data_IF_663150434505
#
_entry.id   IF_663150434505
#
_cell.length_a   1.000
_cell.length_b   1.000
_cell.length_c   1.000
_cell.angle_alpha   90.00
_cell.angle_beta   90.00
_cell.angle_gamma   90.00
#
_symmetry.space_group_name_H-M   'P 1'
#
loop_
_entity.id
_entity.type
_entity.pdbx_description
1 polymer ?
#
# COMPACT_ATOMS: atom_id res chain seq x y z
N UNK A 1 16.36 5.85 -8.88
CA UNK A 1 15.42 5.82 -9.73
C UNK A 1 14.12 5.36 -9.22
N UNK A 2 13.04 6.10 -9.39
CA UNK A 2 11.70 5.89 -8.58
C UNK A 2 11.09 4.00 -8.59
N UNK A 3 10.90 4.25 -8.14
CA UNK A 3 9.54 2.28 -7.95
C UNK A 3 8.69 2.48 -6.87
N UNK A 4 7.84 1.69 -7.51
CA UNK A 4 7.02 1.15 -7.35
C UNK A 4 6.80 -0.39 -6.36
N UNK A 5 5.79 -0.30 -5.66
CA UNK A 5 5.58 -1.16 -4.17
C UNK A 5 4.15 -1.96 -4.60
N UNK A 6 4.04 -3.27 -5.46
CA UNK A 6 2.73 -3.68 -5.43
C UNK A 6 2.62 -4.80 -4.15
N UNK A 7 1.36 -4.87 -3.50
CA UNK A 7 0.88 -5.78 -2.69
C UNK A 7 -0.33 -5.88 -3.33
N UNK A 8 -1.26 -7.36 -2.58
CA UNK A 8 -2.15 -7.89 -3.84
C UNK A 8 -2.63 -8.25 -2.51
N UNK A 9 -4.05 -8.07 -1.75
CA UNK A 9 -5.11 -7.95 -0.82
C UNK A 9 -6.06 -9.07 -1.33
N UNK A 10 -6.50 -9.95 -0.58
CA UNK A 10 -7.76 -11.04 -0.28
C UNK A 10 -8.72 -10.45 0.41
N UNK A 11 -9.81 -9.13 0.84
CA UNK A 11 -10.38 -8.70 0.74
C UNK A 11 -11.58 -9.29 2.02
N UNK A 12 -12.14 -9.03 2.96
CA UNK A 12 -13.02 -10.22 3.54
C UNK A 12 -15.00 -9.05 2.46
N UNK A 13 -15.16 -9.82 2.11
CA UNK A 13 -16.41 -9.13 1.59
C UNK A 13 -17.42 -8.01 2.59
N UNK A 14 -17.27 -8.37 3.74
CA UNK A 14 -17.75 -7.68 5.01
C UNK A 14 -16.99 -6.15 4.87
N UNK A 15 -15.81 -6.18 4.41
CA UNK A 15 -14.81 -5.11 5.17
C UNK A 15 -14.10 -4.09 3.66
N UNK A 16 -14.88 -4.21 2.89
CA UNK A 16 -14.71 -3.60 1.50
C UNK A 16 -14.42 -2.64 1.71
N UNK A 17 -15.50 -1.59 1.95
CA UNK A 17 -15.44 -0.11 2.45
C UNK A 17 -14.70 0.40 3.32
N UNK A 18 -14.46 -0.59 4.58
CA UNK A 18 -13.14 0.28 5.26
C UNK A 18 -12.11 -0.27 4.58
N UNK A 19 -11.72 -1.40 4.26
CA UNK A 19 -10.41 -1.43 3.45
C UNK A 19 -10.11 0.02 2.44
N UNK A 20 -10.97 -0.13 1.25
CA UNK A 20 -11.01 0.83 0.45
C UNK A 20 -10.84 2.06 0.95
N UNK A 21 -11.08 2.72 2.14
CA UNK A 21 -11.11 3.67 2.93
C UNK A 21 -9.53 4.10 3.93
N UNK A 22 -8.90 2.65 3.72
CA UNK A 22 -8.05 2.57 4.45
C UNK A 22 -6.88 2.49 3.53
N UNK A 23 -6.94 1.92 2.60
CA UNK A 23 -5.65 1.79 1.58
C UNK A 23 -6.08 2.60 0.11
N UNK A 24 -6.92 3.57 0.10
CA UNK A 24 -6.71 4.65 -0.88
C UNK A 24 -6.05 5.64 -0.74
N UNK A 25 -5.84 6.34 -2.08
CA UNK A 25 -4.96 7.62 -1.89
C UNK A 25 -5.29 8.45 -0.94
N UNK A 26 -6.75 8.97 0.18
CA UNK A 26 -6.83 9.58 0.83
C UNK A 26 -6.75 8.73 2.54
N UNK A 27 -6.35 7.39 1.85
CA UNK A 27 -6.45 6.72 3.21
C UNK A 27 -5.44 6.98 4.16
N UNK A 28 -5.47 6.22 5.84
CA UNK A 28 -4.59 6.29 6.96
C UNK A 28 -3.15 6.02 6.09
N UNK A 29 -2.44 4.94 5.59
CA UNK A 29 -1.47 4.39 4.39
C UNK A 29 -0.78 5.73 3.93
N UNK A 30 -1.96 5.99 2.98
CA UNK A 30 -1.44 6.94 2.17
C UNK A 30 -0.62 8.42 3.07
N UNK A 31 -1.77 8.78 3.84
CA UNK A 31 -1.41 10.12 5.08
C UNK A 31 0.02 9.32 5.74
N UNK A 32 0.14 8.35 6.05
CA UNK A 32 1.33 8.05 6.97
C UNK A 32 2.51 8.34 5.77
N UNK A 33 2.44 7.62 4.69
CA UNK A 33 3.61 8.06 3.78
C UNK A 33 3.97 9.41 3.41
N UNK A 34 2.82 10.00 2.89
CA UNK A 34 3.04 11.68 2.86
C UNK A 34 4.11 12.29 3.60
N UNK A 35 4.02 11.48 4.69
CA UNK A 35 4.83 12.28 5.96
C UNK A 35 6.48 12.34 5.36
N UNK A 36 6.60 11.90 4.30
CA UNK A 36 8.40 11.63 3.89
C UNK A 36 7.64 12.43 2.43
N UNK A 37 8.55 13.00 1.82
CA UNK A 37 9.00 14.03 0.96
C UNK A 37 9.74 13.20 -0.42
N UNK A 38 10.36 11.86 0.22
CA UNK A 38 10.13 10.58 -1.12
C UNK A 38 9.36 10.01 -1.81
N UNK A 39 7.97 10.28 -0.81
CA UNK A 39 6.59 9.21 -1.12
C UNK A 39 6.07 10.02 -2.57
N UNK A 40 5.71 9.53 -3.53
CA UNK A 40 5.09 10.02 -4.17
C UNK A 40 3.44 10.30 -4.33
N UNK A 41 2.70 8.74 -4.70
CA UNK A 41 1.44 8.68 -4.60
C UNK A 41 1.33 7.02 -4.35
N UNK A 42 0.06 6.61 -3.78
CA UNK A 42 -0.45 5.61 -3.50
C UNK A 42 -1.93 5.58 -4.46
N UNK A 43 -1.87 3.94 -5.34
CA UNK A 43 -2.72 3.92 -6.09
C UNK A 43 -3.25 2.73 -5.57
N UNK A 44 -5.08 2.54 -5.38
CA UNK A 44 -6.19 1.41 -5.00
C UNK A 44 -6.25 0.92 -6.43
N UNK A 45 -6.16 -0.55 -6.78
CA UNK A 45 -6.70 -1.39 -8.02
C UNK A 45 -7.62 -2.42 -7.56
N UNK A 46 -8.48 -2.46 -8.20
CA UNK A 46 -9.59 -3.10 -7.72
C UNK A 46 -10.00 -3.94 -9.18
N UNK A 47 -9.54 -5.66 -8.27
CA UNK A 47 -9.50 -6.69 -9.56
C UNK A 47 -11.03 -6.42 -10.17
N UNK A 48 -11.49 -6.76 -11.55
CA UNK A 48 -12.55 -6.57 -12.12
C UNK A 48 -13.36 -7.79 -11.91
N UNK A 49 -12.28 -9.09 -11.98
CA UNK A 49 -13.24 -10.19 -12.58
C UNK A 49 -13.33 -11.11 -10.61
N UNK A 50 -12.66 -10.68 -9.98
CA UNK A 50 -12.32 -11.10 -8.64
C UNK A 50 -12.87 -10.42 -7.57
N UNK A 51 -14.01 -10.51 -6.76
CA UNK A 51 -14.85 -9.75 -5.93
C UNK A 51 -14.02 -9.37 -4.59
N UNK A 52 -13.26 -8.36 -4.18
CA UNK A 52 -12.80 -8.43 -3.06
C UNK A 52 -10.76 -8.96 -3.06
N UNK A 53 -10.42 -8.80 -4.48
CA UNK A 53 -8.88 -9.28 -4.67
C UNK A 53 -8.75 -7.26 -5.01
N UNK A 54 -7.53 -6.86 -4.67
CA UNK A 54 -7.19 -5.69 -4.73
C UNK A 54 -5.54 -5.57 -4.89
N UNK A 55 -5.36 -4.91 -5.45
CA UNK A 55 -3.95 -3.80 -5.83
C UNK A 55 -3.53 -2.83 -4.77
N UNK A 56 -2.25 -2.75 -4.26
CA UNK A 56 -1.75 -1.22 -3.58
C UNK A 56 -0.57 -1.13 -4.78
N UNK A 57 -0.39 0.18 -4.88
CA UNK A 57 0.65 0.52 -5.36
C UNK A 57 1.28 1.38 -4.82
N UNK A 58 2.38 1.32 -4.06
CA UNK A 58 3.05 2.75 -3.16
C UNK A 58 4.10 3.09 -4.55
N UNK A 59 4.13 4.58 -4.36
CA UNK A 59 5.41 5.02 -5.69
C UNK A 59 6.41 5.53 -4.72
N UNK A 60 7.56 5.38 -4.94
CA UNK A 60 8.26 6.06 -4.30
C UNK A 60 9.95 6.47 -5.26
N UNK A 61 10.43 7.89 -4.96
CA UNK A 61 11.42 7.94 -5.65
C UNK A 61 12.84 7.06 -5.35
N UNK A 62 12.90 6.40 -4.74
CA UNK A 62 13.60 5.38 -4.41
C UNK A 62 13.43 4.18 -3.67
N UNK A 63 13.79 3.17 -3.46
CA UNK A 63 13.84 1.70 -2.96
C UNK A 63 14.51 2.16 -1.34
N UNK A 64 15.89 2.57 -1.45
CA UNK A 64 16.51 2.97 -0.49
C UNK A 64 15.65 4.43 0.35
N UNK A 65 14.54 5.01 0.03
CA UNK A 65 13.92 5.98 0.25
C UNK A 65 12.92 5.40 1.44
N UNK A 66 12.54 4.32 0.72
CA UNK A 66 11.55 3.91 1.20
C UNK A 66 11.90 3.03 2.44
N UNK A 67 12.38 2.06 2.02
CA UNK A 67 13.09 1.07 3.03
C UNK A 67 13.49 1.97 4.35
N UNK A 68 14.33 3.05 4.49
CA UNK A 68 14.74 4.04 5.62
C UNK A 68 13.26 4.29 6.37
N UNK A 69 12.26 5.22 5.22
CA UNK A 69 10.85 5.90 5.73
C UNK A 69 10.51 4.36 6.77
N UNK A 70 10.37 2.98 6.24
CA UNK A 70 10.13 1.97 7.00
C UNK A 70 10.70 1.58 8.28
N UNK A 71 11.70 2.23 8.22
CA UNK A 71 13.00 1.75 9.69
C UNK A 71 12.42 2.97 10.74
N UNK A 72 12.42 4.61 9.95
CA UNK A 72 12.39 5.45 11.13
C UNK A 72 11.12 5.48 11.54
N UNK A 73 9.75 4.74 10.91
CA UNK A 73 8.32 5.03 11.53
C UNK A 73 7.67 3.03 11.60
N UNK A 74 8.67 2.38 12.41
CA UNK A 74 8.08 1.43 12.29
C UNK A 74 7.53 1.26 13.38
N UNK A 75 7.01 1.75 14.38
CA UNK A 75 5.95 2.02 15.35
C UNK A 75 4.74 2.35 14.70
N UNK A 76 4.94 3.23 13.99
CA UNK A 76 3.42 3.87 13.27
C UNK A 76 2.93 3.09 12.13
N UNK A 77 3.68 2.52 11.35
CA UNK A 77 3.73 1.22 10.47
C UNK A 77 3.08 -0.02 10.90
N UNK A 78 3.66 -0.59 12.18
CA UNK A 78 3.05 -1.74 12.55
C UNK A 78 1.57 -1.56 13.58
N UNK A 79 1.65 0.05 13.99
CA UNK A 79 0.39 -0.03 14.48
C UNK A 79 -0.87 -0.10 13.60
N UNK A 80 -0.92 0.82 12.19
CA UNK A 80 -1.43 0.55 10.97
C UNK A 80 -1.65 -0.28 10.71
N UNK A 81 -0.92 -1.51 10.16
CA UNK A 81 -0.93 -2.49 9.92
C UNK A 81 -2.02 -3.66 11.10
N UNK A 82 -1.63 -3.50 12.15
CA UNK A 82 -2.61 -4.51 13.20
C UNK A 82 -3.65 -3.84 13.52
N UNK A 83 -3.99 -2.63 13.03
CA UNK A 83 -5.56 -2.36 12.71
C UNK A 83 -5.93 -2.40 11.49
N UNK A 84 -5.66 -2.74 10.56
CA UNK A 84 -5.70 -3.47 8.79
C UNK A 84 -5.61 -4.71 8.72
N UNK A 85 -4.73 -5.38 9.91
CA UNK A 85 -5.00 -6.95 9.58
C UNK A 85 -6.40 -8.11 9.51
N UNK A 86 -7.35 -7.24 10.22
CA UNK A 86 -8.78 -7.98 9.97
C UNK A 86 -9.46 -7.41 8.96
N UNK A 87 -8.97 -6.69 7.97
CA UNK A 87 -9.92 -6.38 6.79
C UNK A 87 -9.19 -7.65 5.98
N UNK A 88 -8.58 -8.61 5.73
CA UNK A 88 -8.03 -9.32 4.66
C UNK A 88 -8.09 -10.75 5.05
N UNK A 89 -8.00 -11.85 4.76
CA UNK A 89 -7.05 -13.26 4.15
C UNK A 89 -6.17 -12.80 4.37
N UNK A 90 -6.08 -12.73 3.54
CA UNK A 90 -4.56 -12.45 2.63
C UNK A 90 -3.97 -11.10 2.43
N UNK A 91 -2.29 -10.75 2.53
CA UNK A 91 -1.88 -10.02 2.10
C UNK A 91 -0.30 -10.28 1.75
N UNK A 92 0.14 -10.39 0.63
CA UNK A 92 1.12 -10.47 0.16
C UNK A 92 2.18 -9.59 -0.68
N UNK A 93 3.59 -9.28 -0.38
CA UNK A 93 4.19 -8.67 -1.77
C UNK A 93 4.16 -9.26 -3.20
N UNK A 94 3.50 -8.61 -4.36
CA UNK A 94 3.77 -8.72 -5.12
C UNK A 94 5.65 -8.85 -5.81
N UNK A 95 5.92 -7.49 -5.44
CA UNK A 95 7.34 -7.34 -5.73
C UNK A 95 7.48 -5.40 -6.34
N UNK A 96 8.67 -4.90 -6.08
CA UNK A 96 9.11 -3.79 -5.80
C UNK A 96 9.33 -4.11 -7.66
N UNK A 97 9.16 -2.49 -8.45
CA UNK A 97 9.40 -2.93 -9.94
C UNK A 97 9.57 -1.02 -10.61
N UNK A 98 10.51 -0.78 -11.38
CA UNK A 98 10.66 0.03 -12.31
C UNK A 98 9.49 0.52 -13.20
N UNK A 99 9.14 1.29 -13.32
CA UNK A 99 7.89 1.67 -14.71
C UNK A 99 9.32 1.69 -16.11
N UNK A 100 9.03 1.07 -16.99
CA UNK A 100 10.10 1.17 -18.02
C UNK A 100 9.30 2.31 -18.67
N UNK A 101 10.81 3.33 -19.02
CA UNK A 101 10.47 4.39 -19.94
C UNK A 101 10.25 3.77 -20.97
N UNK A 102 9.15 3.98 -21.72
CA UNK A 102 8.46 3.80 -23.18
C UNK A 102 10.15 4.37 -24.59
#
# INVERSE_FOLDING_TARGET
MACEIVWAFSVLPSQIKIFESAYGPEGPWARLFSSSPAFLDTRLLRDIDEAGRYLTIDRWSSMAAYEIFRQDHLDAYGALDSACSPLFREKRVVGAFHENPS
#
